data_IF_673553257889
#
_entry.id   IF_673553257889
#
_cell.length_a   1.000
_cell.length_b   1.000
_cell.length_c   1.000
_cell.angle_alpha   90.00
_cell.angle_beta   90.00
_cell.angle_gamma   90.00
#
_symmetry.space_group_name_H-M   'P 1'
#
loop_
_entity.id
_entity.type
_entity.pdbx_description
1 polymer ?
#
# COMPACT_ATOMS: atom_id res chain seq x y z
N UNK A 1 -35.39 35.96 -16.68
CA UNK A 1 -36.79 36.75 -17.14
C UNK A 1 -36.91 37.32 -18.38
N UNK A 2 -37.46 36.59 -18.99
CA UNK A 2 -38.59 37.11 -20.55
C UNK A 2 -37.19 36.24 -22.07
N UNK A 3 -37.51 35.50 -22.64
CA UNK A 3 -38.85 35.59 -23.33
C UNK A 3 -39.15 33.97 -24.09
N UNK A 4 -39.83 33.69 -24.14
CA UNK A 4 -40.51 32.29 -24.77
C UNK A 4 -40.91 32.30 -26.54
N UNK A 5 -41.14 31.65 -27.12
CA UNK A 5 -41.92 31.73 -28.55
C UNK A 5 -41.46 32.14 -29.34
N UNK A 6 -41.12 31.75 -30.97
CA UNK A 6 -42.63 31.48 -31.62
C UNK A 6 -42.15 29.94 -32.54
N UNK A 7 -43.04 29.11 -32.64
CA UNK A 7 -43.64 28.15 -33.45
C UNK A 7 -43.51 28.87 -35.02
N UNK A 8 -43.37 27.77 -35.76
CA UNK A 8 -44.33 26.70 -36.91
C UNK A 8 -43.14 26.70 -37.94
N UNK A 9 -43.41 25.28 -38.50
CA UNK A 9 -43.73 24.65 -39.71
C UNK A 9 -42.56 25.19 -40.63
N UNK A 10 -41.86 23.52 -40.91
CA UNK A 10 -41.15 23.10 -42.23
C UNK A 10 -41.77 21.89 -42.77
N UNK A 11 -42.42 21.92 -44.02
CA UNK A 11 -42.68 20.85 -44.30
C UNK A 11 -41.83 19.71 -45.05
N UNK A 12 -41.94 18.46 -45.49
CA UNK A 12 -40.79 17.46 -45.61
C UNK A 12 -40.50 17.39 -47.54
N UNK A 13 -39.21 17.25 -47.33
CA UNK A 13 -38.74 16.84 -48.78
C UNK A 13 -37.64 15.65 -48.35
N UNK A 14 -37.40 14.69 -48.96
CA UNK A 14 -36.98 13.26 -48.96
C UNK A 14 -35.88 13.60 -50.02
N UNK A 15 -34.71 13.92 -49.97
CA UNK A 15 -33.41 13.90 -50.99
C UNK A 15 -32.68 12.39 -50.41
N UNK A 16 -32.60 11.52 -51.48
CA UNK A 16 -31.78 10.09 -51.25
C UNK A 16 -30.05 11.20 -51.40
N UNK A 17 -29.08 10.72 -50.19
CA UNK A 17 -27.85 11.39 -50.23
C UNK A 17 -27.10 9.86 -50.51
N UNK A 18 -26.82 9.89 -51.39
CA UNK A 18 -25.44 8.89 -52.38
C UNK A 18 -24.24 9.53 -52.01
N UNK A 19 -23.39 8.49 -51.17
CA UNK A 19 -22.01 8.10 -50.33
C UNK A 19 -21.45 8.58 -50.88
N UNK A 20 -20.82 9.87 -50.76
CA UNK A 20 -19.04 10.15 -51.41
C UNK A 20 -18.35 9.71 -50.18
N UNK A 21 -17.66 8.69 -50.29
CA UNK A 21 -16.39 8.04 -49.29
C UNK A 21 -15.63 9.44 -49.11
N UNK A 22 -15.18 9.34 -47.66
CA UNK A 22 -13.73 10.07 -47.34
C UNK A 22 -13.71 9.28 -46.22
N UNK A 23 -12.67 8.07 -46.76
CA UNK A 23 -11.62 7.27 -45.45
C UNK A 23 -10.81 8.13 -45.02
N UNK A 24 -10.96 8.89 -44.00
CA UNK A 24 -10.28 9.24 -43.64
C UNK A 24 -8.87 8.40 -42.91
N UNK A 25 -7.67 8.00 -43.29
CA UNK A 25 -7.07 7.13 -42.61
C UNK A 25 -6.85 7.40 -41.02
N UNK A 26 -7.19 6.73 -40.17
CA UNK A 26 -6.09 7.13 -39.03
C UNK A 26 -5.07 7.25 -38.71
N UNK A 27 -4.23 7.90 -38.60
CA UNK A 27 -2.97 8.12 -38.30
C UNK A 27 -2.54 7.91 -37.08
N UNK A 28 -2.32 6.27 -36.44
CA UNK A 28 -1.58 5.74 -35.38
C UNK A 28 -0.36 6.81 -35.81
N UNK A 29 -0.52 7.68 -34.84
CA UNK A 29 0.76 7.94 -34.00
C UNK A 29 1.07 7.17 -32.73
N UNK A 30 1.12 5.68 -33.33
CA UNK A 30 2.42 5.08 -31.69
C UNK A 30 2.97 6.13 -31.51
N UNK A 31 2.30 7.24 -30.53
CA UNK A 31 2.96 7.90 -29.45
C UNK A 31 4.19 6.62 -28.56
N UNK A 32 5.94 6.49 -29.13
CA UNK A 32 6.46 5.55 -28.44
C UNK A 32 6.19 6.80 -26.85
N UNK A 33 6.00 5.69 -26.17
CA UNK A 33 5.90 6.21 -24.80
C UNK A 33 7.03 5.82 -24.31
N UNK A 34 7.94 6.88 -24.05
CA UNK A 34 9.36 6.82 -23.46
C UNK A 34 9.53 7.02 -22.11
N UNK A 35 9.63 5.65 -21.77
CA UNK A 35 9.75 5.94 -19.82
C UNK A 35 11.09 5.28 -19.87
N UNK A 36 11.56 6.34 -18.72
CA UNK A 36 12.94 6.35 -18.09
C UNK A 36 13.09 4.66 -17.58
N UNK A 37 13.67 3.67 -18.36
CA UNK A 37 13.95 2.57 -17.76
C UNK A 37 15.57 2.82 -16.98
N UNK A 38 15.90 2.53 -16.01
CA UNK A 38 17.01 2.46 -15.43
C UNK A 38 17.68 1.36 -15.00
N UNK A 39 18.51 0.65 -15.75
CA UNK A 39 19.21 -0.63 -14.84
C UNK A 39 19.73 -0.41 -13.43
N UNK A 40 19.81 -1.21 -12.88
CA UNK A 40 20.23 -1.57 -11.50
C UNK A 40 21.12 -2.55 -11.82
N UNK A 41 22.52 -1.72 -11.75
CA UNK A 41 23.47 -2.21 -11.97
C UNK A 41 24.29 -2.32 -10.34
N UNK A 42 24.07 -3.97 -10.25
CA UNK A 42 24.98 -4.33 -8.84
C UNK A 42 26.57 -3.97 -8.65
N UNK A 43 27.20 -4.02 -8.20
CA UNK A 43 28.14 -4.04 -7.98
C UNK A 43 28.56 -4.31 -6.61
N UNK A 44 29.43 -5.24 -6.54
CA UNK A 44 29.96 -5.94 -5.30
C UNK A 44 30.85 -4.92 -4.47
N UNK A 45 30.74 -4.38 -3.32
CA UNK A 45 31.64 -3.28 -2.58
C UNK A 45 31.73 -4.00 -0.98
N UNK A 46 33.29 -4.59 -1.08
CA UNK A 46 34.02 -5.10 0.14
C UNK A 46 33.20 -6.37 0.35
N UNK A 47 34.30 -7.06 1.28
CA UNK A 47 33.99 -8.25 1.78
C UNK A 47 33.13 -7.49 3.04
N UNK A 48 31.80 -8.44 3.62
CA UNK A 48 30.94 -8.30 4.38
C UNK A 48 32.26 -7.80 5.53
N UNK A 49 31.41 -7.10 7.04
CA UNK A 49 32.32 -7.10 7.97
C UNK A 49 31.85 -8.11 8.59
N UNK A 50 32.65 -8.81 9.66
CA UNK A 50 32.04 -9.83 10.81
C UNK A 50 30.16 -9.73 11.43
N UNK A 51 30.05 -8.54 12.27
CA UNK A 51 28.28 -7.93 12.39
C UNK A 51 27.61 -8.06 11.20
N UNK A 52 27.75 -7.82 10.15
CA UNK A 52 27.05 -7.85 8.63
C UNK A 52 27.06 -9.55 8.25
N UNK A 53 28.02 -10.23 8.19
CA UNK A 53 27.80 -11.50 8.09
C UNK A 53 27.39 -12.23 8.63
N UNK A 54 27.36 -11.95 10.75
CA UNK A 54 26.45 -12.68 11.18
C UNK A 54 25.27 -12.10 11.69
N UNK A 55 24.95 -10.91 10.47
CA UNK A 55 23.16 -10.58 10.67
C UNK A 55 22.93 -11.47 9.46
N UNK A 56 23.51 -11.43 8.59
CA UNK A 56 23.30 -12.17 7.21
C UNK A 56 22.77 -13.88 7.81
N UNK A 57 23.94 -14.29 8.16
CA UNK A 57 23.39 -15.76 8.27
C UNK A 57 22.29 -15.99 9.38
N UNK A 58 22.38 -14.83 10.40
CA UNK A 58 20.99 -14.94 11.15
C UNK A 58 19.77 -15.10 10.48
N UNK A 59 19.54 -13.78 9.00
CA UNK A 59 18.14 -13.90 8.57
C UNK A 59 18.37 -15.34 7.06
N UNK A 60 19.55 -15.90 7.18
CA UNK A 60 19.97 -17.23 6.38
C UNK A 60 19.08 -17.97 7.24
N UNK A 61 19.41 -18.74 8.36
CA UNK A 61 18.86 -19.21 9.12
C UNK A 61 17.38 -19.59 9.56
N UNK A 62 17.01 -17.70 9.65
CA UNK A 62 15.24 -17.71 10.03
C UNK A 62 15.05 -18.27 8.46
N UNK A 63 15.14 -17.79 6.91
CA UNK A 63 15.05 -17.86 6.03
C UNK A 63 14.62 -19.85 5.69
N UNK A 64 15.74 -20.36 5.84
CA UNK A 64 15.47 -21.76 6.22
C UNK A 64 14.65 -22.72 7.00
N UNK A 65 14.50 -22.04 8.28
CA UNK A 65 13.84 -22.36 9.01
C UNK A 65 12.26 -21.88 8.82
N UNK A 66 12.15 -20.95 7.98
CA UNK A 66 10.68 -20.65 7.36
C UNK A 66 10.21 -21.62 6.55
N UNK A 67 11.40 -22.04 5.19
CA UNK A 67 10.98 -22.76 3.91
C UNK A 67 10.90 -23.97 4.47
N UNK A 68 11.19 -24.26 5.79
CA UNK A 68 10.96 -26.26 6.03
C UNK A 68 9.68 -26.22 6.92
N UNK A 69 8.99 -25.19 7.27
CA UNK A 69 7.90 -25.27 7.33
C UNK A 69 6.57 -25.27 6.38
N UNK A 70 6.60 -25.40 5.27
CA UNK A 70 5.94 -25.16 4.37
C UNK A 70 4.47 -24.70 4.34
N UNK A 71 4.52 -23.56 5.27
CA UNK A 71 3.56 -22.38 5.15
C UNK A 71 3.07 -21.88 3.97
N UNK A 72 1.64 -22.43 3.49
CA UNK A 72 1.26 -21.37 2.39
C UNK A 72 1.65 -19.86 3.20
N UNK A 73 1.73 -18.85 1.67
CA UNK A 73 2.15 -17.71 1.93
C UNK A 73 1.17 -16.94 1.78
N UNK A 74 0.77 -15.82 2.55
CA UNK A 74 -0.22 -14.67 2.44
C UNK A 74 -0.11 -14.18 0.57
N UNK A 75 -1.36 -14.17 -0.14
CA UNK A 75 -1.44 -13.18 -1.67
C UNK A 75 -2.26 -12.55 -1.57
N UNK A 76 -2.47 -11.40 -1.55
CA UNK A 76 -2.85 -10.22 -1.54
C UNK A 76 -4.07 -9.41 -3.03
N UNK A 77 -4.22 -9.50 -3.18
CA UNK A 77 -4.97 -8.47 -4.59
C UNK A 77 -4.42 -7.27 -4.83
N UNK A 78 -3.31 -6.63 -5.94
CA UNK A 78 -3.69 -5.47 -5.92
C UNK A 78 -3.98 -5.38 -7.27
N UNK A 79 -4.37 -3.83 -7.34
CA UNK A 79 -5.01 -3.26 -8.78
C UNK A 79 -4.61 -1.60 -8.74
N UNK A 80 -4.38 -1.01 -9.56
CA UNK A 80 -3.98 0.59 -9.66
C UNK A 80 -5.56 0.86 -9.21
N UNK A 81 -5.49 2.53 -8.85
CA UNK A 81 -6.49 3.35 -8.84
C UNK A 81 -6.75 4.19 -9.66
N UNK A 82 -5.91 3.92 -11.14
CA UNK A 82 -5.80 4.98 -12.04
C UNK A 82 -7.22 5.78 -12.70
N UNK A 83 -8.12 4.20 -12.54
CA UNK A 83 -9.31 4.53 -13.22
C UNK A 83 -10.16 5.39 -12.35
N UNK A 84 -10.47 5.90 -11.49
CA UNK A 84 -10.28 6.33 -10.08
C UNK A 84 -10.15 8.07 -10.13
N UNK A 85 -8.99 8.51 -11.39
CA UNK A 85 -8.10 9.80 -10.73
C UNK A 85 -6.84 9.61 -9.93
N UNK A 86 -6.67 8.18 -9.05
CA UNK A 86 -5.57 7.97 -8.02
C UNK A 86 -4.71 7.70 -8.83
N UNK A 87 -3.14 7.69 -8.40
CA UNK A 87 -2.16 7.53 -8.97
C UNK A 87 -1.76 6.43 -7.85
N UNK A 88 -2.26 5.84 -6.65
CA UNK A 88 -2.32 4.59 -6.21
C UNK A 88 -2.18 3.46 -6.59
N UNK A 89 -1.65 2.14 -5.49
CA UNK A 89 -2.09 1.32 -5.79
C UNK A 89 -2.91 0.58 -4.44
N UNK A 90 -3.99 -0.75 -4.89
CA UNK A 90 -4.88 -0.67 -3.86
C UNK A 90 -4.81 -1.92 -3.57
N UNK A 91 -4.28 -2.49 -1.81
CA UNK A 91 -4.51 -3.65 -1.78
C UNK A 91 -5.82 -4.25 -1.12
N UNK A 92 -6.17 -5.45 -1.77
CA UNK A 92 -7.31 -5.70 -1.25
C UNK A 92 -7.21 -6.66 0.39
N UNK A 93 -7.48 -6.08 1.27
CA UNK A 93 -7.69 -6.84 2.79
C UNK A 93 -8.78 -7.13 3.54
N UNK A 94 -9.20 -7.77 3.70
CA UNK A 94 -10.32 -9.06 4.69
C UNK A 94 -9.78 -8.13 6.18
N UNK A 95 -10.69 -7.69 6.95
CA UNK A 95 -11.01 -7.68 8.59
C UNK A 95 -12.28 -7.85 9.07
N UNK A 96 -12.03 -8.58 10.28
CA UNK A 96 -12.97 -9.02 11.22
C UNK A 96 -13.34 -10.31 10.57
N UNK A 97 -14.43 -10.34 12.01
CA UNK A 97 -15.26 -12.42 12.14
C UNK A 97 -16.41 -11.36 11.65
N UNK A 98 -17.38 -11.48 10.99
CA UNK A 98 -16.79 -11.93 8.97
C UNK A 98 -16.53 -11.05 8.85
N UNK A 99 -15.10 -11.57 8.01
CA UNK A 99 -14.43 -10.57 7.28
C UNK A 99 -15.37 -9.87 6.29
N UNK A 100 -14.77 -8.47 6.47
CA UNK A 100 -15.13 -7.49 5.57
C UNK A 100 -14.29 -6.76 4.63
N UNK A 101 -14.44 -7.03 3.55
CA UNK A 101 -13.15 -6.46 2.21
C UNK A 101 -13.35 -4.55 2.59
N UNK A 102 -11.40 -4.72 2.28
CA UNK A 102 -11.27 -3.16 2.24
C UNK A 102 -10.21 -3.20 1.34
N UNK A 103 -9.93 -1.77 0.45
CA UNK A 103 -8.89 -1.76 -0.44
C UNK A 103 -8.10 -0.57 0.04
N UNK A 104 -6.84 -0.89 0.54
CA UNK A 104 -5.57 0.35 0.87
C UNK A 104 -4.39 0.26 0.59
N UNK A 105 -4.29 1.58 0.28
CA UNK A 105 -2.87 1.99 -0.85
C UNK A 105 -1.92 1.08 -0.15
N UNK A 106 -1.14 0.94 -0.78
CA UNK A 106 -0.09 0.23 -0.10
C UNK A 106 0.97 1.18 -0.12
N UNK A 107 1.94 0.89 1.10
CA UNK A 107 3.00 2.73 1.60
C UNK A 107 3.87 1.95 2.19
N UNK A 108 4.81 1.69 1.62
CA UNK A 108 6.01 1.55 1.65
C UNK A 108 7.16 2.37 3.02
N UNK A 109 6.83 4.09 2.74
CA UNK A 109 6.80 5.26 3.70
C UNK A 109 6.06 5.27 4.80
N UNK A 110 5.42 4.39 5.55
CA UNK A 110 5.08 4.57 6.80
C UNK A 110 4.39 3.31 7.63
N UNK A 111 4.84 3.19 8.54
CA UNK A 111 4.53 1.79 9.39
C UNK A 111 3.06 1.34 10.17
N UNK A 112 2.01 2.32 10.67
CA UNK A 112 0.94 1.99 10.66
C UNK A 112 -0.50 1.88 9.45
N UNK A 113 -0.56 0.38 9.50
CA UNK A 113 -1.88 0.04 8.74
C UNK A 113 -3.08 0.75 9.96
N UNK A 114 -3.36 1.48 9.17
CA UNK A 114 -5.15 1.96 9.30
C UNK A 114 -6.33 1.98 8.62
N UNK A 115 -7.15 1.89 8.84
CA UNK A 115 -8.67 2.04 7.94
C UNK A 115 -9.43 2.81 8.66
N UNK A 116 -10.36 3.38 7.71
CA UNK A 116 -11.38 4.32 8.18
C UNK A 116 -12.37 3.26 9.14
N UNK A 117 -12.53 3.74 9.82
CA UNK A 117 -14.21 3.17 10.70
C UNK A 117 -15.38 3.83 10.74
N UNK A 118 -16.51 3.44 10.50
CA UNK A 118 -17.98 3.55 10.87
C UNK A 118 -18.20 4.43 12.30
N UNK A 119 -18.90 5.25 12.28
CA UNK A 119 -18.87 6.64 12.93
C UNK A 119 -17.10 7.49 12.58
N UNK A 120 -16.69 7.29 12.02
CA UNK A 120 -16.35 8.72 11.31
C UNK A 120 -16.76 9.80 11.05
N UNK A 121 -16.29 10.80 11.13
CA UNK A 121 -16.96 12.58 11.13
C UNK A 121 -16.07 13.57 10.57
N UNK A 122 -14.93 12.86 9.85
CA UNK A 122 -14.39 14.07 8.93
C UNK A 122 -13.73 13.32 7.64
N UNK A 123 -13.76 13.56 6.27
CA UNK A 123 -13.07 12.58 5.42
C UNK A 123 -12.83 11.40 5.76
N UNK A 124 -13.54 10.63 5.91
CA UNK A 124 -13.86 9.17 5.51
C UNK A 124 -14.33 8.91 3.97
N UNK A 125 -13.83 7.50 3.72
CA UNK A 125 -14.81 6.93 2.13
C UNK A 125 -16.30 7.04 2.65
N UNK A 126 -17.25 7.75 1.94
CA UNK A 126 -18.52 7.59 1.79
C UNK A 126 -19.45 5.78 1.61
N UNK A 127 -18.17 5.36 0.88
CA UNK A 127 -18.68 3.87 0.19
C UNK A 127 -18.11 2.31 0.56
N UNK A 128 -17.19 2.84 1.59
CA UNK A 128 -17.22 1.45 2.13
C UNK A 128 -15.85 1.73 3.64
N UNK A 129 -16.37 1.64 4.71
CA UNK A 129 -15.56 1.76 6.35
C UNK A 129 -15.77 0.11 6.62
N UNK A 130 -14.59 0.53 7.73
CA UNK A 130 -14.42 -0.81 8.50
C UNK A 130 -15.66 -0.90 9.77
N UNK A 131 -16.27 -1.60 10.09
CA UNK A 131 -17.53 -1.54 10.47
C UNK A 131 -17.62 -2.78 12.40
N UNK A 132 -16.43 -2.33 12.93
CA UNK A 132 -16.21 -2.45 13.75
C UNK A 132 -16.81 -3.55 14.89
N UNK A 133 -18.16 -2.77 15.20
CA UNK A 133 -19.44 -3.76 16.01
C UNK A 133 -19.45 -4.61 15.31
N UNK A 134 -19.99 -5.00 13.93
CA UNK A 134 -19.93 -6.24 12.76
C UNK A 134 -18.63 -7.39 13.05
N UNK A 135 -17.97 -7.33 13.76
CA UNK A 135 -16.68 -8.24 14.17
C UNK A 135 -16.84 -8.86 15.03
N UNK A 136 -16.68 -9.81 15.85
CA UNK A 136 -16.39 -10.71 16.66
C UNK A 136 -14.93 -10.54 17.31
N UNK A 137 -13.72 -10.58 16.59
CA UNK A 137 -12.76 -10.35 16.65
C UNK A 137 -11.78 -9.44 16.86
N UNK A 138 -13.06 -7.73 16.61
CA UNK A 138 -12.15 -6.35 17.16
C UNK A 138 -12.16 -6.32 18.50
N UNK A 139 -10.73 -5.59 18.82
CA UNK A 139 -10.42 -5.40 20.09
C UNK A 139 -9.51 -3.92 20.08
N UNK A 140 -10.18 -3.09 20.96
CA UNK A 140 -9.45 -2.05 20.95
C UNK A 140 -8.29 -1.86 21.95
N UNK A 141 -7.11 -1.72 21.93
CA UNK A 141 -6.16 -1.90 22.67
C UNK A 141 -6.22 -1.05 24.51
N UNK A 142 -6.07 -1.44 24.99
CA UNK A 142 -6.11 -0.78 26.48
C UNK A 142 -4.80 0.22 25.94
N UNK A 143 -5.32 1.66 26.80
CA UNK A 143 -4.01 2.81 26.72
C UNK A 143 -3.11 2.58 27.68
N UNK A 144 -3.02 1.73 28.55
CA UNK A 144 -1.82 0.92 29.63
C UNK A 144 -1.31 -0.07 28.67
N UNK A 145 -1.66 -0.31 27.26
CA UNK A 145 -1.20 -1.79 26.84
C UNK A 145 0.17 -1.43 26.39
N UNK A 146 1.42 -2.32 26.37
CA UNK A 146 2.44 -2.00 26.11
C UNK A 146 2.48 -2.03 24.22
N UNK A 147 1.49 -2.53 23.78
CA UNK A 147 1.13 -2.17 21.84
C UNK A 147 0.75 -0.60 22.28
N UNK A 148 0.23 0.00 22.92
CA UNK A 148 -0.16 1.55 22.68
C UNK A 148 1.28 2.56 22.71
N UNK A 149 2.31 2.16 23.26
CA UNK A 149 3.20 2.79 23.18
C UNK A 149 4.30 3.21 21.58
N UNK A 150 3.73 2.10 20.75
CA UNK A 150 4.05 1.46 19.52
C UNK A 150 3.67 2.75 18.70
N UNK A 151 2.89 3.65 18.75
CA UNK A 151 2.05 4.53 17.90
C UNK A 151 1.81 5.56 19.01
N UNK A 152 2.04 7.14 17.72
CA UNK A 152 1.78 8.12 18.75
C UNK A 152 0.51 8.82 18.65
N UNK A 153 0.94 9.56 19.93
CA UNK A 153 -0.44 10.02 20.88
C UNK A 153 -0.84 11.71 20.42
N UNK A 154 -2.13 11.76 20.59
CA UNK A 154 -2.19 12.99 20.50
C UNK A 154 -1.71 14.12 21.88
N UNK A 155 -0.88 15.15 21.83
CA UNK A 155 -0.63 15.83 22.63
C UNK A 155 -1.13 16.56 23.79
N UNK A 156 -2.68 16.40 23.39
CA UNK A 156 -4.11 17.18 24.24
C UNK A 156 -4.72 16.30 25.04
N UNK A 157 -4.98 14.93 24.63
CA UNK A 157 -5.36 14.28 26.17
C UNK A 157 -4.49 13.38 27.00
N UNK A 158 -4.77 13.77 28.23
CA UNK A 158 -4.62 13.00 29.06
C UNK A 158 -3.87 11.24 28.38
N UNK A 159 -3.17 10.62 29.19
CA UNK A 159 -2.31 9.72 28.35
C UNK A 159 -3.37 8.47 28.42
N UNK A 160 -4.63 8.56 30.07
CA UNK A 160 -4.96 7.74 30.67
C UNK A 160 -5.61 8.14 31.38
N UNK A 161 -6.95 7.78 31.85
CA UNK A 161 -7.82 8.29 32.91
C UNK A 161 -7.97 7.17 33.77
N UNK A 162 -6.94 7.29 35.11
CA UNK A 162 -6.94 6.06 36.19
C UNK A 162 -7.97 5.01 36.70
N UNK A 163 -9.60 6.52 36.11
CA UNK A 163 -10.70 5.27 37.25
C UNK A 163 -12.09 5.00 35.96
N UNK A 164 -11.26 4.95 34.80
CA UNK A 164 -12.23 4.80 33.80
C UNK A 164 -11.91 3.49 32.81
N UNK A 165 -12.71 2.32 33.26
CA UNK A 165 -12.31 1.30 33.31
C UNK A 165 -12.50 0.46 32.09
N UNK A 166 -11.73 0.55 30.97
CA UNK A 166 -11.46 0.32 29.51
C UNK A 166 -11.62 1.23 28.74
N UNK A 167 -10.50 2.25 29.32
CA UNK A 167 -9.92 3.61 27.82
C UNK A 167 -9.14 3.44 27.18
N UNK A 168 -9.67 3.14 25.63
CA UNK A 168 -9.28 2.93 24.28
C UNK A 168 -7.74 3.23 24.24
N UNK A 169 -6.74 2.54 23.68
CA UNK A 169 -5.39 3.69 22.66
C UNK A 169 -5.66 4.53 22.08
N UNK A 170 -5.31 5.64 22.18
CA UNK A 170 -5.70 6.91 21.20
C UNK A 170 -4.51 7.02 20.25
N UNK A 171 -4.50 7.19 18.98
CA UNK A 171 -3.24 7.50 18.14
C UNK A 171 -3.73 8.79 17.20
N UNK A 172 -2.26 9.50 17.18
CA UNK A 172 -2.52 10.30 15.90
C UNK A 172 -1.46 10.23 15.24
N UNK A 173 -1.72 9.83 14.14
CA UNK A 173 -0.46 9.38 13.09
C UNK A 173 -0.56 10.31 11.99
N UNK A 174 0.64 11.05 11.60
CA UNK A 174 0.94 12.29 10.62
C UNK A 174 1.90 11.77 9.58
N UNK A 175 1.88 11.87 8.44
CA UNK A 175 2.28 12.41 6.65
C UNK A 175 3.35 13.30 6.48
N UNK A 176 4.34 13.11 5.91
CA UNK A 176 4.72 14.01 5.21
C UNK A 176 4.31 15.03 4.09
N UNK A 177 3.24 14.63 3.79
CA UNK A 177 2.42 15.81 3.00
C UNK A 177 1.55 16.62 4.04
N UNK A 178 1.68 15.72 5.41
CA UNK A 178 0.32 16.81 6.55
C UNK A 178 -0.76 15.99 6.40
N UNK A 179 -0.97 15.11 5.93
CA UNK A 179 -1.97 14.36 6.14
C UNK A 179 -1.86 13.53 7.55
N UNK A 180 -3.08 13.77 8.00
CA UNK A 180 -3.53 13.00 9.47
C UNK A 180 -4.49 12.12 9.56
N UNK A 181 -4.29 11.02 10.58
CA UNK A 181 -5.50 9.82 11.14
C UNK A 181 -5.36 9.94 12.38
N UNK A 182 -6.79 10.18 13.06
CA UNK A 182 -6.51 9.94 14.54
C UNK A 182 -7.90 8.80 14.76
N UNK A 183 -7.63 8.14 15.27
CA UNK A 183 -8.56 6.87 15.99
C UNK A 183 -8.31 5.78 17.06
N UNK A 184 -8.59 5.15 17.18
CA UNK A 184 -7.90 3.71 18.45
C UNK A 184 -7.36 3.12 17.78
N UNK A 185 -5.85 2.71 18.47
CA UNK A 185 -5.52 1.35 17.89
C UNK A 185 -5.98 0.39 18.97
N UNK A 186 -6.01 -0.61 17.98
CA UNK A 186 -6.78 -1.78 17.66
C UNK A 186 -6.16 -3.07 17.15
N UNK A 187 -6.81 -4.31 17.83
CA UNK A 187 -6.28 -5.48 16.82
C UNK A 187 -7.60 -6.61 16.41
N UNK A 188 -7.03 -6.67 15.31
CA UNK A 188 -8.49 -7.42 14.79
C UNK A 188 -7.61 -9.06 13.87
N UNK A 189 -8.40 -9.70 13.59
CA UNK A 189 -8.30 -10.94 13.11
C UNK A 189 -8.44 -10.35 11.37
N UNK A 190 -7.33 -10.92 10.60
CA UNK A 190 -7.21 -10.87 8.99
C UNK A 190 -7.14 -12.34 8.56
N UNK A 191 -7.88 -12.20 7.11
CA UNK A 191 -8.12 -13.20 6.11
C UNK A 191 -7.78 -12.98 4.85
N UNK A 192 -6.88 -13.50 4.05
CA UNK A 192 -6.07 -13.86 3.07
C UNK A 192 -6.22 -14.92 2.20
N UNK A 193 -6.10 -14.87 1.06
CA UNK A 193 -5.87 -16.33 0.12
C UNK A 193 -4.47 -16.39 -0.34
N UNK A 194 -4.26 -18.04 0.28
CA UNK A 194 -2.62 -17.95 0.45
C UNK A 194 -2.25 -18.37 -1.37
N UNK A 195 -1.15 -18.71 -1.69
CA UNK A 195 -0.47 -19.01 -3.01
C UNK A 195 -1.18 -19.98 -3.66
N UNK A 196 -1.35 -20.77 -2.43
CA UNK A 196 -1.64 -22.35 -2.65
C UNK A 196 -3.59 -22.35 -2.86
N UNK A 197 -4.06 -21.08 -2.87
CA UNK A 197 -5.64 -21.80 -2.76
C UNK A 197 -6.37 -20.90 -1.63
N UNK A 198 -5.94 -21.81 -0.37
CA UNK A 198 -5.92 -21.84 0.92
C UNK A 198 -6.66 -20.56 1.65
N UNK A 199 -7.67 -20.78 2.04
CA UNK A 199 -7.89 -19.12 3.33
C UNK A 199 -7.01 -19.44 4.15
N UNK A 200 -6.11 -17.82 4.90
CA UNK A 200 -5.52 -18.36 5.80
C UNK A 200 -6.21 -16.86 6.43
N UNK A 201 -5.59 -17.18 8.04
CA UNK A 201 -6.22 -16.37 9.17
C UNK A 201 -4.82 -16.28 9.94
N UNK A 202 -4.83 -14.62 10.38
CA UNK A 202 -3.88 -13.61 10.97
C UNK A 202 -4.43 -13.37 11.79
N UNK A 203 -4.47 -13.90 13.21
CA UNK A 203 -5.11 -13.20 14.46
C UNK A 203 -4.30 -12.19 15.04
N UNK A 204 -4.69 -11.14 15.51
CA UNK A 204 -4.53 -10.26 16.37
C UNK A 204 -3.12 -9.22 15.32
N UNK A 205 -4.09 -8.83 14.64
CA UNK A 205 -3.12 -7.63 13.71
C UNK A 205 -3.85 -6.60 14.20
N UNK A 206 -2.39 -5.57 14.43
CA UNK A 206 -2.34 -4.22 14.78
C UNK A 206 -2.57 -3.36 14.01
N UNK A 207 -3.83 -2.51 14.65
CA UNK A 207 -4.11 -1.43 13.35
C UNK A 207 -4.97 -0.47 13.79
N UNK A 208 -5.11 1.29 12.84
CA UNK A 208 -5.75 1.92 13.47
C UNK A 208 -7.21 2.19 13.07
N UNK A 209 -8.05 2.27 13.90
CA UNK A 209 -9.43 2.55 13.48
C UNK A 209 -9.38 3.48 13.49
N UNK A 210 -9.37 4.43 12.18
CA UNK A 210 -9.48 5.80 12.20
C UNK A 210 -10.69 6.09 12.32
N UNK A 211 -11.32 7.83 13.02
CA UNK A 211 -12.71 8.26 13.28
C UNK A 211 -12.55 9.87 12.52
N UNK A 212 -11.22 9.97 12.38
CA UNK A 212 -10.77 11.74 12.09
C UNK A 212 -9.69 11.35 10.83
N UNK A 213 -10.20 11.29 9.52
CA UNK A 213 -8.83 11.72 8.64
C UNK A 213 -9.31 12.91 8.13
N UNK A 214 -7.98 13.96 7.95
CA UNK A 214 -7.44 15.19 7.25
C UNK A 214 -6.41 14.85 6.64
N UNK A 215 -6.19 16.08 5.39
CA UNK A 215 -5.03 16.56 4.99
C UNK A 215 -5.64 16.02 3.56
N UNK A 216 -3.88 16.93 2.61
CA UNK A 216 -4.29 16.55 1.13
C UNK A 216 -4.26 15.66 0.80
N UNK A 217 -3.38 14.16 0.85
CA UNK A 217 -3.96 12.95 0.58
C UNK A 217 -4.53 12.42 0.67
N UNK A 218 -5.41 12.43 1.58
CA UNK A 218 -6.73 11.71 2.21
C UNK A 218 -8.00 12.46 2.01
N UNK A 219 -8.59 13.70 2.20
CA UNK A 219 -9.25 14.03 0.96
C UNK A 219 -9.20 14.68 -0.11
N UNK A 220 -8.01 14.30 -0.91
CA UNK A 220 -7.90 14.47 -2.29
C UNK A 220 -7.96 13.58 -3.20
N UNK A 221 -8.15 13.85 -4.37
CA UNK A 221 -8.45 12.58 -5.73
C UNK A 221 -7.50 11.07 -5.09
N UNK A 222 -6.19 11.65 -4.80
CA UNK A 222 -5.21 10.37 -4.42
C UNK A 222 -5.91 9.81 -3.87
N UNK A 223 -6.96 9.69 -2.48
CA UNK A 223 -7.48 8.87 -1.89
C UNK A 223 -8.77 8.16 -2.74
N UNK A 224 -8.89 8.66 -3.50
CA UNK A 224 -10.12 7.99 -4.09
C UNK A 224 -10.43 6.56 -4.21
N UNK A 225 -11.10 5.83 -3.79
CA UNK A 225 -11.65 4.14 -3.65
C UNK A 225 -10.53 3.72 -2.93
N UNK A 226 -9.70 4.55 -1.94
CA UNK A 226 -9.17 3.69 -1.13
C UNK A 226 -10.16 3.77 0.12
N UNK A 227 -9.97 2.71 1.00
CA UNK A 227 -10.53 3.37 2.84
C UNK A 227 -9.24 2.87 4.15
N UNK A 228 -8.77 3.41 3.63
CA UNK A 228 -6.65 3.50 4.58
C UNK A 228 -5.37 3.56 4.18
N UNK A 229 -4.95 3.10 5.23
CA UNK A 229 -3.37 2.83 4.27
C UNK A 229 -3.07 1.72 5.12
N UNK A 230 -2.35 0.49 4.04
CA UNK A 230 -1.52 -0.56 4.43
C UNK A 230 0.23 -0.32 4.58
N UNK A 231 0.51 -0.10 5.92
CA UNK A 231 2.04 0.36 6.25
C UNK A 231 2.75 -0.88 5.97
N UNK A 232 3.87 -0.42 5.01
CA UNK A 232 4.85 -1.50 5.12
C UNK A 232 6.16 -1.14 5.08
N UNK A 233 6.41 -0.45 5.81
CA UNK A 233 7.85 0.15 6.47
C UNK A 233 7.96 -1.11 7.15
N UNK A 234 9.68 -0.62 7.77
CA UNK A 234 10.41 -1.62 9.00
C UNK A 234 10.02 -1.61 9.92
N UNK A 235 9.16 -0.34 10.70
CA UNK A 235 9.06 -0.66 12.15
C UNK A 235 8.01 -1.95 12.21
N UNK A 236 7.79 -2.12 14.16
CA UNK A 236 7.33 -3.35 14.51
C UNK A 236 5.71 -3.03 14.31
N UNK A 237 4.81 -2.18 13.76
CA UNK A 237 3.38 -2.18 13.76
C UNK A 237 3.53 -2.20 12.38
N UNK A 238 3.97 -2.20 11.11
CA UNK A 238 4.27 -2.40 10.10
C UNK A 238 3.50 -3.69 9.52
N UNK A 239 2.37 -3.91 8.62
CA UNK A 239 1.89 -5.35 8.02
C UNK A 239 2.68 -6.67 7.52
N UNK A 240 3.96 -5.44 7.27
CA UNK A 240 5.24 -6.26 6.58
C UNK A 240 5.71 -7.29 8.21
N UNK A 241 6.31 -6.23 9.15
CA UNK A 241 6.40 -6.88 10.44
C UNK A 241 6.00 -7.44 11.03
N UNK A 242 4.50 -7.66 11.53
CA UNK A 242 3.65 -8.24 11.93
C UNK A 242 3.21 -9.47 11.18
N UNK A 243 3.04 -9.25 10.50
CA UNK A 243 3.04 -10.89 9.21
C UNK A 243 4.63 -11.18 9.07
N UNK A 244 5.50 -10.56 8.92
CA UNK A 244 6.67 -11.51 9.10
C UNK A 244 7.02 -12.34 9.74
N UNK A 245 6.45 -12.10 11.60
CA UNK A 245 6.93 -13.21 12.28
C UNK A 245 6.42 -14.36 12.44
N UNK A 246 5.93 -14.62 11.21
CA UNK A 246 5.05 -16.13 11.11
C UNK A 246 5.42 -16.34 9.69
N UNK A 247 5.09 -15.59 8.62
CA UNK A 247 5.50 -16.25 7.06
C UNK A 247 6.95 -15.69 7.08
N UNK A 248 7.69 -14.83 7.18
CA UNK A 248 9.17 -14.66 6.89
C UNK A 248 9.49 -12.82 6.63
N UNK A 249 10.37 -12.36 7.57
CA UNK A 249 10.46 -11.09 7.01
C UNK A 249 10.70 -10.54 5.73
N UNK A 250 10.05 -10.76 4.52
CA UNK A 250 9.99 -10.05 2.97
C UNK A 250 8.62 -9.92 2.55
N UNK A 251 8.53 -9.36 2.03
CA UNK A 251 7.41 -8.87 1.02
C UNK A 251 7.92 -8.56 -0.71
N UNK A 252 7.17 -8.87 -1.77
CA UNK A 252 7.16 -8.71 -2.91
C UNK A 252 6.14 -8.55 -4.18
N UNK A 253 6.11 -7.15 -4.43
CA UNK A 253 4.48 -6.73 -5.67
C UNK A 253 5.60 -6.58 -6.95
N UNK A 254 4.48 -6.52 -8.23
CA UNK A 254 4.97 -5.78 -9.81
C UNK A 254 3.77 -5.53 -9.93
N UNK A 255 4.07 -4.19 -9.39
CA UNK A 255 2.92 -3.44 -10.01
C UNK A 255 3.03 -3.11 -11.47
N UNK A 256 1.78 -3.39 -11.76
CA UNK A 256 1.47 -3.86 -13.16
C UNK A 256 0.89 -2.08 -13.94
N UNK A 257 1.04 -2.22 -15.48
CA UNK A 257 0.80 -0.73 -16.02
C UNK A 257 -0.59 -0.26 -15.83
N UNK A 258 -0.94 0.68 -15.46
CA UNK A 258 -2.45 1.00 -15.33
C UNK A 258 -2.78 1.73 -16.42
N UNK A 259 -2.34 1.47 -17.40
CA UNK A 259 -3.08 2.08 -19.25
C UNK A 259 -3.65 0.93 -20.20
N UNK A 260 -3.19 -0.45 -19.15
CA UNK A 260 -3.99 -1.97 -19.87
C UNK A 260 -5.13 -1.82 -19.60
N UNK A 261 -5.84 -2.19 -20.06
CA UNK A 261 -7.42 -2.34 -20.50
C UNK A 261 -8.03 -3.97 -20.72
N UNK A 262 -8.34 -4.86 -19.80
CA UNK A 262 -8.96 -4.57 -18.79
C UNK A 262 -7.60 -4.54 -17.79
N UNK A 263 -7.73 -3.75 -16.54
CA UNK A 263 -5.97 -3.76 -15.45
C UNK A 263 -6.05 -4.82 -14.89
N UNK A 264 -5.04 -5.13 -15.53
CA UNK A 264 -4.37 -6.78 -14.99
C UNK A 264 -4.13 -6.51 -13.08
N UNK A 265 -4.86 -7.50 -12.76
CA UNK A 265 -4.70 -7.91 -11.43
C UNK A 265 -3.14 -8.19 -10.70
N UNK A 266 -2.48 -7.75 -10.43
CA UNK A 266 -1.29 -7.85 -9.45
C UNK A 266 -1.61 -8.61 -8.04
N UNK A 267 -0.16 -8.83 -6.97
CA UNK A 267 -0.14 -9.19 -6.09
C UNK A 267 0.93 -9.10 -5.28
N UNK A 268 0.58 -8.27 -4.36
CA UNK A 268 1.56 -8.67 -2.57
C UNK A 268 1.39 -10.04 -1.92
N UNK A 269 2.74 -10.10 -1.90
CA UNK A 269 3.23 -11.67 -1.53
C UNK A 269 4.04 -11.56 -0.38
N UNK A 270 3.44 -12.11 0.92
CA UNK A 270 4.44 -11.92 2.28
C UNK A 270 5.05 -13.25 2.41
N UNK A 271 6.69 -13.30 2.59
CA UNK A 271 7.13 -14.20 2.83
C UNK A 271 7.75 -14.97 1.70
N UNK A 272 8.19 -16.00 1.73
CA UNK A 272 9.25 -16.52 0.99
C UNK A 272 8.40 -17.70 0.61
N UNK A 273 7.83 -17.48 -0.51
CA UNK A 273 7.14 -18.69 -1.04
C UNK A 273 7.33 -18.47 -2.18
N UNK A 274 7.76 -19.15 -3.25
CA UNK A 274 8.07 -19.55 -4.56
C UNK A 274 7.17 -18.95 -5.28
N UNK A 275 7.52 -17.60 -5.78
CA UNK A 275 5.98 -17.41 -6.97
C UNK A 275 6.39 -17.96 -8.18
N UNK A 276 5.54 -18.37 -8.31
CA UNK A 276 4.96 -19.01 -9.42
C UNK A 276 5.77 -18.96 -10.62
N UNK A 277 6.69 -20.52 -10.92
CA UNK A 277 7.57 -20.85 -11.86
C UNK A 277 8.27 -19.55 -12.67
N UNK A 278 7.96 -18.07 -12.82
CA UNK A 278 8.09 -17.04 -13.87
C UNK A 278 9.81 -16.78 -12.54
N UNK A 279 9.41 -16.19 -11.36
CA UNK A 279 10.47 -15.80 -10.83
C UNK A 279 11.95 -16.91 -10.51
N UNK A 280 11.52 -18.05 -10.71
CA UNK A 280 12.85 -18.83 -10.66
C UNK A 280 13.60 -18.91 -11.71
N UNK A 281 13.18 -18.47 -12.89
CA UNK A 281 13.64 -18.46 -13.84
C UNK A 281 14.36 -16.96 -14.23
N UNK A 282 13.87 -15.90 -13.51
CA UNK A 282 14.94 -14.64 -13.33
C UNK A 282 15.98 -14.51 -12.40
N UNK A 283 17.51 -13.90 -12.99
CA UNK A 283 18.05 -13.99 -12.30
C UNK A 283 17.90 -12.45 -11.34
N UNK A 284 17.62 -12.59 -9.94
CA UNK A 284 17.11 -11.19 -9.03
C UNK A 284 18.66 -10.50 -8.95
N UNK A 285 18.83 -9.20 -9.16
CA UNK A 285 19.82 -8.76 -8.46
C UNK A 285 19.54 -7.80 -7.43
N UNK A 286 20.55 -7.93 -6.11
CA UNK A 286 20.09 -7.60 -5.03
C UNK A 286 21.17 -6.29 -4.76
N UNK A 287 20.83 -5.24 -3.68
CA UNK A 287 21.42 -4.60 -2.97
C UNK A 287 21.73 -4.41 -1.53
N UNK A 288 22.33 -4.06 -0.74
CA UNK A 288 21.71 -3.82 0.80
C UNK A 288 21.30 -3.04 0.80
N UNK A 289 19.97 -2.92 1.67
CA UNK A 289 19.35 -2.34 2.47
C UNK A 289 19.49 -1.33 3.41
N UNK A 290 20.06 -0.33 3.20
CA UNK A 290 20.69 0.77 4.35
C UNK A 290 19.43 1.08 5.81
N UNK A 291 19.87 1.50 6.81
CA UNK A 291 19.69 1.50 8.23
C UNK A 291 19.53 3.01 8.13
N UNK A 292 18.40 3.84 8.14
CA UNK A 292 18.89 5.64 8.77
C UNK A 292 18.33 5.57 10.51
N UNK A 293 19.44 5.80 11.18
CA UNK A 293 18.89 5.41 13.01
C UNK A 293 18.17 6.65 13.13
N UNK A 294 17.77 7.52 12.60
CA UNK A 294 16.69 9.11 12.71
C UNK A 294 15.21 8.75 11.69
N UNK A 295 15.65 7.49 10.59
CA UNK A 295 14.37 7.55 10.10
C UNK A 295 14.14 5.89 9.78
N UNK A 296 14.17 5.08 10.70
CA UNK A 296 14.18 3.56 10.59
C UNK A 296 12.92 2.98 9.77
N UNK A 297 11.91 3.53 9.37
CA UNK A 297 10.70 3.24 8.74
C UNK A 297 11.20 2.97 7.07
N UNK A 298 11.90 3.92 6.83
CA UNK A 298 12.00 3.46 5.20
C UNK A 298 12.63 2.95 4.76
N UNK A 299 13.11 1.95 3.32
CA UNK A 299 13.60 1.53 2.62
C UNK A 299 14.66 2.20 2.09
N UNK A 300 16.01 2.30 2.48
CA UNK A 300 17.44 2.78 1.68
C UNK A 300 18.33 1.86 0.78
N UNK A 301 18.23 2.59 -0.08
CA UNK A 301 19.54 1.79 -0.40
C UNK A 301 20.90 2.66 -1.18
N UNK A 302 21.84 2.11 -1.33
CA UNK A 302 23.38 3.03 -1.61
C UNK A 302 23.03 3.05 -3.22
N UNK A 303 23.06 4.39 -3.66
CA UNK A 303 23.19 4.81 -5.38
C UNK A 303 24.45 5.28 -4.79
N UNK A 304 25.36 4.40 -6.03
CA UNK A 304 26.85 4.94 -6.31
C UNK A 304 26.94 6.19 -7.22
N UNK A 305 26.39 6.06 -8.68
CA UNK A 305 26.40 7.05 -10.00
C UNK A 305 25.09 6.72 -10.58
N UNK A 306 24.28 7.65 -11.12
CA UNK A 306 23.24 7.49 -12.17
C UNK A 306 23.85 7.64 -13.49
N UNK A 307 23.80 7.23 -14.30
CA UNK A 307 23.91 7.34 -15.91
C UNK A 307 22.77 7.78 -16.85
N UNK A 308 22.88 8.37 -17.78
CA UNK A 308 21.84 8.76 -18.88
C UNK A 308 23.14 8.64 -20.13
N UNK A 309 22.15 7.43 -20.87
CA UNK A 309 23.05 7.26 -21.94
C UNK A 309 24.70 7.32 -21.98
N UNK A 310 24.96 6.41 -20.44
CA UNK A 310 26.37 6.06 -20.50
C UNK A 310 26.93 7.51 -19.94
N UNK A 311 26.13 8.66 -19.48
CA UNK A 311 26.63 9.91 -18.99
C UNK A 311 26.62 9.72 -17.66
N UNK A 312 28.04 9.70 -17.06
CA UNK A 312 26.92 9.58 -15.21
C UNK A 312 27.30 11.22 -15.02
N UNK A 313 25.95 11.06 -14.60
CA UNK A 313 25.50 12.57 -13.70
C UNK A 313 26.36 13.08 -12.54
N UNK A 314 26.62 14.21 -12.62
CA UNK A 314 27.38 15.22 -11.71
C UNK A 314 27.31 15.31 -10.17
N UNK A 315 26.20 14.27 -9.43
CA UNK A 315 25.88 14.13 -8.34
C UNK A 315 26.43 13.40 -7.42
N UNK A 316 26.95 14.37 -6.30
CA UNK A 316 28.50 13.81 -5.43
C UNK A 316 27.05 13.02 -4.45
N UNK A 317 27.23 11.54 -3.83
CA UNK A 317 27.13 10.94 -3.14
C UNK A 317 26.97 11.66 -2.16
N UNK A 318 25.81 11.92 -1.30
CA UNK A 318 25.36 12.09 0.08
C UNK A 318 25.49 11.20 0.42
N UNK A 319 26.36 10.72 1.12
CA UNK A 319 25.73 9.82 2.65
C UNK A 319 25.38 10.20 3.80
N UNK A 320 23.87 10.65 3.44
CA UNK A 320 22.84 10.95 4.55
C UNK A 320 22.53 9.72 5.54
N UNK A 321 23.58 9.94 6.30
CA UNK A 321 23.05 9.13 7.69
C UNK A 321 22.14 10.18 8.46
#
# INVERSE_FOLDING_TARGET
>A
MLMALISSHLSIFHFPLSLLSSTALPFSHSAAQYYLKLPLLHKDPYPPTPSEALSADNHRLSTLFSALRNHPHPKLPVNSAASSGSGQYLVSLHLGTPPQRLLLVADTGSDLTWVSCSACRSHCSPRATFFPRHSATFSPYHCFDSACTLVPHPKKTPHCNRTRLHTPCRYEYSYSDGSITNGFFSRETTTFNSSAGKLLKFQRLSFGCGFWNSGPSVSGPSFNGANGVLGLGRGPISFSSQLGRVFGHKFSYCLMDYSLSPPPTSYLLIGGGSANGAVRKAKLSYTPLLINPLSPTFYYIGIESVLIEDIKLRISPRYGL
#
